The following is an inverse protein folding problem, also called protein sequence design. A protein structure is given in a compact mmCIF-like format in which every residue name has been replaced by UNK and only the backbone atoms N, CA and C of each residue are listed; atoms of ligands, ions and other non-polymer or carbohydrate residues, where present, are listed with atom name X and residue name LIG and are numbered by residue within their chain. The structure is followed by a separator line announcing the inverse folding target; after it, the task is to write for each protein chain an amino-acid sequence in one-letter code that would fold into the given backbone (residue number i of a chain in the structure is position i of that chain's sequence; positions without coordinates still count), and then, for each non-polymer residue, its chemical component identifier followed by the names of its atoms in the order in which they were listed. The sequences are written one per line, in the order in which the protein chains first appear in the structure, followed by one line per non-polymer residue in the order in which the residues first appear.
data_IF_508717980807
#
_entry.id   IF_508717980807
#
_cell.length_a   1.000
_cell.length_b   1.000
_cell.length_c   1.000
_cell.angle_alpha   90.00
_cell.angle_beta   90.00
_cell.angle_gamma   90.00
#
_symmetry.space_group_name_H-M   'P 1'
#
loop_
_entity.id
_entity.type
_entity.pdbx_description
1 polymer ?
#
# COMPACT_ATOMS: atom_id res chain seq x y z
N UNK A 1 17.91 -46.76 47.80
CA UNK A 1 18.55 -46.88 46.35
C UNK A 1 17.63 -46.92 45.34
N UNK A 2 17.30 -46.17 44.31
CA UNK A 2 17.76 -44.37 43.55
C UNK A 2 17.05 -43.87 42.77
N UNK A 3 16.47 -42.46 43.27
CA UNK A 3 15.77 -41.56 42.50
C UNK A 3 16.19 -40.53 42.17
N UNK A 4 17.73 -40.22 41.43
CA UNK A 4 17.39 -38.63 41.29
C UNK A 4 18.68 -38.47 40.56
N UNK A 5 18.77 -39.27 39.57
CA UNK A 5 19.59 -38.91 38.23
C UNK A 5 18.53 -38.34 37.25
N UNK A 6 17.53 -38.93 36.89
CA UNK A 6 16.78 -37.90 35.82
C UNK A 6 16.28 -36.50 35.86
N UNK A 7 16.21 -35.90 36.79
CA UNK A 7 16.14 -34.63 37.01
C UNK A 7 17.38 -33.39 36.55
N UNK A 8 18.66 -33.74 37.07
CA UNK A 8 19.49 -32.72 36.59
C UNK A 8 19.52 -33.12 35.05
N UNK A 9 18.98 -33.91 34.58
CA UNK A 9 19.67 -33.80 33.10
C UNK A 9 18.67 -32.81 32.06
N UNK A 10 17.69 -33.07 32.54
CA UNK A 10 16.66 -31.43 32.09
C UNK A 10 16.83 -30.36 32.42
N UNK A 11 17.55 -30.15 33.64
CA UNK A 11 17.98 -28.71 33.77
C UNK A 11 18.83 -28.04 32.90
N UNK A 12 20.28 -28.89 32.98
CA UNK A 12 21.07 -28.61 32.39
C UNK A 12 21.28 -28.37 30.88
N UNK A 13 19.93 -28.69 30.13
CA UNK A 13 19.59 -28.19 29.01
C UNK A 13 18.72 -26.72 28.94
N UNK A 14 18.39 -26.42 29.81
CA UNK A 14 18.03 -25.22 29.93
C UNK A 14 18.69 -23.77 29.98
N UNK A 15 19.56 -24.30 30.01
CA UNK A 15 20.88 -22.81 30.77
C UNK A 15 22.06 -22.92 29.69
N UNK A 16 21.81 -23.63 28.66
CA UNK A 16 22.46 -24.17 27.52
C UNK A 16 21.93 -22.67 26.43
N UNK A 17 20.60 -22.69 26.63
CA UNK A 17 19.70 -21.87 25.45
C UNK A 17 20.06 -20.35 25.65
N UNK A 18 20.25 -20.29 26.98
CA UNK A 18 20.27 -18.37 27.65
C UNK A 18 22.00 -17.91 27.37
N UNK A 19 23.15 -18.59 26.99
CA UNK A 19 23.97 -18.09 26.75
C UNK A 19 24.39 -18.14 25.34
N UNK A 20 23.59 -18.34 24.57
CA UNK A 20 23.93 -18.07 22.97
C UNK A 20 23.53 -17.24 22.07
N UNK A 21 22.56 -16.24 23.14
CA UNK A 21 21.85 -14.84 22.83
C UNK A 21 22.80 -13.59 23.40
N UNK A 22 24.09 -13.92 23.96
CA UNK A 22 24.64 -12.97 24.18
C UNK A 22 26.29 -12.61 23.94
N UNK A 23 26.22 -12.90 22.60
CA UNK A 23 28.00 -12.78 21.90
C UNK A 23 27.56 -12.02 20.58
N UNK A 24 26.08 -11.00 20.37
CA UNK A 24 26.50 -10.22 18.60
C UNK A 24 26.28 -8.85 19.23
N UNK A 25 26.68 -8.28 19.68
CA UNK A 25 26.99 -7.05 20.15
C UNK A 25 28.35 -6.28 20.21
N UNK A 26 28.40 -5.68 18.96
CA UNK A 26 29.67 -4.88 19.09
C UNK A 26 30.27 -4.60 17.36
N UNK A 27 30.15 -3.59 17.05
CA UNK A 27 30.59 -3.05 15.22
C UNK A 27 29.04 -2.77 14.60
N UNK A 28 28.69 -1.21 14.53
CA UNK A 28 29.06 -0.49 13.96
C UNK A 28 29.79 1.15 14.46
N UNK A 29 30.43 1.93 14.26
CA UNK A 29 30.25 3.23 14.88
C UNK A 29 30.25 3.95 13.70
N UNK A 30 29.83 5.29 13.50
CA UNK A 30 30.16 6.65 12.72
C UNK A 30 29.58 6.03 11.17
N UNK A 31 28.58 7.21 10.91
CA UNK A 31 28.41 8.46 10.42
C UNK A 31 26.72 8.87 10.39
N UNK A 32 26.54 9.93 11.14
CA UNK A 32 25.44 11.08 11.15
C UNK A 32 25.71 12.11 10.22
N UNK A 33 24.80 12.40 9.15
CA UNK A 33 24.87 13.35 8.05
C UNK A 33 23.90 14.03 9.03
N UNK A 34 23.86 15.49 9.09
CA UNK A 34 23.36 16.08 10.03
C UNK A 34 21.93 16.32 9.16
N UNK A 35 20.65 15.76 10.15
CA UNK A 35 19.72 15.57 9.29
C UNK A 35 19.04 16.90 10.12
N UNK A 36 19.15 17.79 9.04
CA UNK A 36 17.99 19.09 8.92
C UNK A 36 16.43 18.91 8.86
N UNK A 37 16.09 18.79 10.59
CA UNK A 37 14.23 18.70 10.68
C UNK A 37 14.13 19.65 9.82
N UNK A 38 13.60 18.96 9.15
CA UNK A 38 12.22 19.32 8.43
C UNK A 38 11.18 19.47 9.30
N UNK A 39 10.54 20.67 9.78
CA UNK A 39 9.33 20.63 10.52
C UNK A 39 8.00 20.68 9.62
N UNK A 40 7.52 19.05 9.32
CA UNK A 40 6.46 18.80 8.70
C UNK A 40 5.38 19.50 9.50
N UNK A 41 4.34 20.42 9.04
CA UNK A 41 3.86 20.62 9.95
C UNK A 41 2.39 19.93 10.47
N UNK A 42 2.61 19.46 11.83
CA UNK A 42 1.14 18.52 12.02
C UNK A 42 0.03 19.56 11.95
N UNK A 43 -0.85 18.89 10.92
CA UNK A 43 -2.03 19.06 10.21
C UNK A 43 -2.77 18.41 11.14
N UNK A 44 -3.29 18.57 12.24
CA UNK A 44 -4.20 17.96 13.57
C UNK A 44 -5.15 17.62 12.59
N UNK A 45 -5.95 16.70 12.24
CA UNK A 45 -6.77 16.31 11.58
C UNK A 45 -8.03 16.09 12.54
N UNK A 46 -8.98 17.12 12.62
CA UNK A 46 -10.67 16.68 12.89
C UNK A 46 -10.94 15.68 12.45
N UNK A 47 -11.85 14.81 12.57
CA UNK A 47 -12.76 13.65 12.40
C UNK A 47 -14.15 14.56 11.27
N UNK A 48 -13.46 14.60 10.03
CA UNK A 48 -14.67 15.19 9.20
C UNK A 48 -14.63 14.34 7.95
N UNK A 49 -15.66 13.63 7.20
CA UNK A 49 -15.09 13.55 6.06
C UNK A 49 -14.66 14.26 4.97
N UNK A 50 -13.47 14.23 4.95
CA UNK A 50 -12.52 14.64 3.82
C UNK A 50 -13.20 14.24 2.53
N UNK A 51 -13.05 14.82 1.29
CA UNK A 51 -13.14 14.31 0.18
C UNK A 51 -11.76 14.51 -0.64
N UNK A 52 -11.49 13.13 -1.62
CA UNK A 52 -10.20 13.56 -2.08
C UNK A 52 -9.10 14.47 -1.99
N UNK A 53 -8.21 14.95 -1.44
CA UNK A 53 -7.70 16.39 -1.63
C UNK A 53 -6.33 16.12 -2.71
N UNK A 54 -6.14 17.02 -3.41
CA UNK A 54 -5.04 16.71 -4.12
C UNK A 54 -3.95 17.82 -4.17
N UNK A 55 -3.10 17.01 -3.56
CA UNK A 55 -1.32 17.74 -3.29
C UNK A 55 -0.96 18.05 -4.45
N UNK A 56 -0.28 19.20 -4.41
CA UNK A 56 0.33 19.72 -5.37
C UNK A 56 1.87 19.98 -5.02
N UNK A 57 2.93 19.53 -5.29
CA UNK A 57 3.87 19.61 -4.90
C UNK A 57 4.65 20.30 -5.57
N UNK A 58 4.78 21.76 -5.42
CA UNK A 58 5.50 23.16 -6.50
C UNK A 58 6.38 23.40 -5.78
N UNK A 59 7.75 22.97 -6.61
CA UNK A 59 8.59 23.69 -6.93
C UNK A 59 8.96 24.86 -7.00
N UNK A 60 9.36 25.85 -6.26
CA UNK A 60 9.33 27.41 -6.11
C UNK A 60 9.86 27.70 -7.05
N UNK A 61 8.94 29.20 -7.62
CA UNK A 61 9.04 30.46 -8.10
C UNK A 61 8.93 30.71 -9.78
N UNK A 62 7.42 30.13 -9.98
CA UNK A 62 7.17 31.39 -10.94
C UNK A 62 5.31 31.99 -10.77
N UNK A 63 5.02 33.14 -11.39
CA UNK A 63 3.58 33.01 -11.19
C UNK A 63 2.90 32.60 -12.20
N UNK A 64 3.65 31.79 -13.64
CA UNK A 64 2.88 30.79 -14.35
C UNK A 64 2.45 29.78 -13.45
N UNK A 65 1.10 28.98 -13.76
CA UNK A 65 0.84 27.92 -13.38
C UNK A 65 1.41 27.12 -13.44
N UNK A 66 2.47 26.10 -12.83
CA UNK A 66 3.04 24.92 -13.33
C UNK A 66 2.48 24.24 -14.16
N UNK A 67 2.63 24.01 -15.71
CA UNK A 67 1.84 22.47 -16.01
C UNK A 67 2.33 21.64 -15.70
N UNK A 68 1.91 21.32 -14.41
CA UNK A 68 2.23 19.78 -14.02
C UNK A 68 1.47 18.80 -14.29
N UNK A 69 2.40 17.54 -14.19
CA UNK A 69 1.66 16.18 -14.79
C UNK A 69 0.06 16.11 -14.20
N UNK A 70 -1.18 15.65 -14.86
CA UNK A 70 -2.47 15.61 -14.39
C UNK A 70 -2.87 14.30 -14.66
N UNK A 71 -2.95 13.38 -13.09
CA UNK A 71 -3.39 11.99 -13.48
C UNK A 71 -5.36 12.27 -13.78
N UNK A 72 -5.73 11.76 -14.26
CA UNK A 72 -7.23 12.00 -14.90
C UNK A 72 -7.49 10.27 -14.29
N UNK A 73 -8.40 10.44 -13.15
CA UNK A 73 -9.08 8.68 -12.91
C UNK A 73 -10.58 8.61 -12.55
N UNK A 74 -11.19 8.38 -13.16
CA UNK A 74 -12.73 8.12 -12.74
C UNK A 74 -12.23 7.57 -11.46
N UNK A 75 -13.85 7.46 -10.42
CA UNK A 75 -13.49 6.92 -9.09
C UNK A 75 -13.55 4.95 -9.41
N UNK A 76 -12.36 4.80 -7.87
CA UNK A 76 -11.95 3.49 -7.76
C UNK A 76 -13.50 2.98 -7.55
N UNK A 77 -13.55 1.71 -7.91
CA UNK A 77 -14.53 0.97 -7.72
C UNK A 77 -13.95 -0.91 -7.15
N UNK A 78 -15.02 -1.33 -5.93
CA UNK A 78 -14.15 -2.22 -5.34
C UNK A 78 -15.71 -3.43 -5.87
N UNK A 79 -15.65 -4.65 -6.53
CA UNK A 79 -16.29 -5.99 -6.81
C UNK A 79 -16.35 -6.66 -6.13
N UNK A 80 -17.15 -7.49 -5.56
CA UNK A 80 -16.68 -9.08 -5.34
C UNK A 80 -17.77 -10.02 -6.22
N UNK A 81 -17.12 -10.89 -7.15
CA UNK A 81 -17.17 -11.41 -8.12
C UNK A 81 -18.28 -12.56 -7.56
N UNK A 82 -17.68 -13.02 -6.42
CA UNK A 82 -18.17 -14.73 -6.01
C UNK A 82 -18.13 -14.61 -4.60
N UNK A 83 -19.44 -14.63 -4.12
CA UNK A 83 -19.46 -14.13 -2.55
C UNK A 83 -18.71 -16.03 -1.99
N UNK A 84 -18.09 -15.61 -0.73
CA UNK A 84 -17.85 -16.90 0.11
C UNK A 84 -16.16 -17.07 -0.30
N UNK A 85 -15.76 -16.51 -1.50
CA UNK A 85 -14.18 -16.34 -1.50
C UNK A 85 -13.23 -15.34 -0.72
N UNK A 86 -13.59 -13.98 -0.19
CA UNK A 86 -12.96 -13.18 0.76
C UNK A 86 -12.19 -12.34 -0.88
N UNK A 87 -12.29 -12.71 -1.93
CA UNK A 87 -11.81 -11.60 -2.83
C UNK A 87 -12.34 -10.94 -3.47
N UNK A 88 -12.26 -9.40 -3.30
CA UNK A 88 -12.34 -8.67 -3.97
C UNK A 88 -11.52 -7.94 -5.31
N UNK A 89 -12.06 -7.22 -5.70
CA UNK A 89 -10.89 -6.60 -6.97
C UNK A 89 -11.21 -5.18 -7.05
N UNK A 90 -10.01 -4.08 -6.92
CA UNK A 90 -10.19 -2.79 -6.73
C UNK A 90 -10.24 -2.39 -8.53
N UNK A 91 -10.77 -1.58 -9.12
CA UNK A 91 -10.56 -1.29 -10.60
C UNK A 91 -10.73 0.21 -11.21
N UNK A 92 -10.30 1.14 -11.96
CA UNK A 92 -10.43 1.98 -12.66
C UNK A 92 -11.36 1.75 -14.30
N UNK A 93 -12.25 2.29 -14.65
CA UNK A 93 -12.97 2.07 -16.23
C UNK A 93 -11.35 2.48 -17.01
N UNK A 94 -10.71 3.95 -16.38
CA UNK A 94 -9.36 4.12 -17.02
C UNK A 94 -8.36 4.95 -15.72
N UNK A 95 -6.87 4.91 -16.49
CA UNK A 95 -6.21 5.95 -16.05
C UNK A 95 -5.72 6.70 -16.92
N UNK A 96 -5.51 8.26 -16.98
CA UNK A 96 -4.56 8.57 -17.61
C UNK A 96 -3.75 9.90 -17.31
N UNK A 97 -2.55 9.96 -18.03
CA UNK A 97 -1.66 10.98 -17.27
C UNK A 97 -1.10 11.69 -18.68
N UNK A 98 -0.82 13.03 -18.87
CA UNK A 98 -0.80 13.91 -19.46
C UNK A 98 0.78 14.42 -19.03
N UNK A 99 2.13 14.65 -19.75
CA UNK A 99 3.46 15.10 -19.00
C UNK A 99 3.33 16.97 -19.35
N UNK A 100 4.13 16.86 -18.90
CA UNK A 100 4.65 18.77 -19.30
C UNK A 100 4.79 19.18 -20.72
N UNK A 101 4.74 19.69 -21.16
CA UNK A 101 5.09 20.51 -22.98
C UNK A 101 7.42 19.95 -22.52
N UNK A 102 7.07 19.15 -23.55
CA UNK A 102 8.65 18.87 -23.72
C UNK A 102 8.94 17.80 -23.08
N UNK A 103 8.29 16.91 -21.85
CA UNK A 103 8.65 16.00 -20.81
C UNK A 103 7.83 14.58 -21.53
N UNK A 104 8.23 13.43 -21.39
CA UNK A 104 7.71 12.10 -20.94
C UNK A 104 7.51 11.24 -20.12
N UNK A 105 5.96 10.79 -20.03
CA UNK A 105 5.98 9.90 -19.28
C UNK A 105 6.80 8.30 -19.26
N UNK A 106 7.27 8.49 -18.08
CA UNK A 106 8.20 7.14 -18.01
C UNK A 106 7.70 6.45 -16.85
N UNK A 107 6.24 6.59 -16.03
CA UNK A 107 5.73 5.57 -15.40
C UNK A 107 4.38 6.01 -14.39
N UNK A 108 3.79 5.07 -14.42
CA UNK A 108 2.66 5.10 -13.70
C UNK A 108 2.71 4.03 -12.24
N UNK A 109 2.10 4.34 -11.33
CA UNK A 109 1.95 3.07 -10.39
C UNK A 109 0.43 3.43 -9.86
N UNK A 110 0.35 1.63 -9.47
CA UNK A 110 -0.75 1.97 -8.23
C UNK A 110 -0.17 1.24 -6.69
N UNK A 111 -0.55 1.65 -6.23
CA UNK A 111 -0.20 1.42 -4.87
C UNK A 111 -1.66 1.66 -3.83
N UNK A 112 -1.78 0.16 -3.34
CA UNK A 112 -3.48 -0.07 -2.42
C UNK A 112 -2.49 -0.48 -1.29
N UNK A 113 -2.98 0.16 0.15
CA UNK A 113 -2.57 -0.25 1.45
C UNK A 113 -1.19 0.01 1.65
N UNK A 114 -0.27 0.82 0.68
CA UNK A 114 1.50 1.07 1.01
C UNK A 114 1.90 -0.05 0.00
N UNK A 115 1.18 -1.08 -0.63
CA UNK A 115 1.97 -2.16 -1.43
C UNK A 115 1.13 -1.82 -2.97
N UNK A 116 2.68 -2.18 -3.79
CA UNK A 116 2.95 -1.86 -5.69
C UNK A 116 1.85 -2.80 -5.94
N UNK A 117 0.65 -2.50 -6.74
CA UNK A 117 0.04 -3.19 -7.76
C UNK A 117 0.03 -3.46 -9.10
N UNK A 118 0.73 -2.55 -9.40
CA UNK A 118 0.44 -2.59 -10.96
C UNK A 118 1.79 -1.25 -11.46
N UNK A 119 2.58 -1.46 -12.05
CA UNK A 119 3.92 -1.05 -12.81
C UNK A 119 3.70 -0.75 -14.28
N UNK A 120 3.25 0.26 -15.10
CA UNK A 120 3.18 1.01 -16.10
C UNK A 120 4.50 1.48 -16.73
N UNK A 121 4.80 1.36 -17.29
CA UNK A 121 6.27 1.74 -17.97
C UNK A 121 5.59 2.61 -19.34
N UNK A 122 6.07 3.94 -19.35
CA UNK A 122 5.54 5.05 -21.01
C UNK A 122 7.23 4.80 -21.79
N UNK A 123 6.69 4.39 -23.03
CA UNK A 123 7.95 4.64 -23.64
C UNK A 123 7.89 5.71 -24.78
N UNK A 124 8.33 7.12 -24.04
CA UNK A 124 8.28 8.07 -25.08
C UNK A 124 6.96 9.11 -25.61
N UNK A 125 6.11 8.94 -24.57
CA UNK A 125 4.73 9.40 -24.88
C UNK A 125 4.66 10.70 -24.15
N UNK A 126 3.78 11.72 -24.55
CA UNK A 126 3.69 12.90 -23.79
C UNK A 126 2.15 12.29 -23.05
N UNK A 127 1.24 11.71 -23.34
CA UNK A 127 0.40 10.82 -22.47
C UNK A 127 0.66 9.41 -22.30
N UNK A 128 -0.29 8.69 -21.17
CA UNK A 128 -0.39 7.52 -21.02
C UNK A 128 -1.64 7.18 -20.74
N UNK A 129 -2.36 6.36 -21.45
CA UNK A 129 -3.65 5.92 -21.34
C UNK A 129 -3.65 4.20 -21.27
N UNK A 130 -4.01 4.26 -19.80
CA UNK A 130 -4.37 3.00 -19.52
C UNK A 130 -5.86 2.49 -18.71
N UNK A 131 -5.99 1.57 -20.29
CA UNK A 131 -7.82 1.11 -20.17
C UNK A 131 -8.23 0.45 -19.03
N UNK A 132 -9.18 0.30 -18.69
CA UNK A 132 -9.40 -0.99 -17.43
C UNK A 132 -9.06 -2.11 -17.43
N UNK A 133 -9.38 -2.40 -18.95
CA UNK A 133 -9.15 -3.85 -19.51
C UNK A 133 -8.28 -4.44 -19.62
N UNK A 134 -7.05 -3.55 -19.24
CA UNK A 134 -5.96 -4.28 -19.12
C UNK A 134 -5.50 -4.62 -17.65
N UNK A 135 -5.86 -3.83 -16.64
CA UNK A 135 -5.97 -4.68 -15.31
C UNK A 135 -7.10 -5.48 -15.07
N UNK A 136 -8.02 -6.18 -15.89
CA UNK A 136 -8.84 -7.26 -15.30
C UNK A 136 -8.52 -8.40 -14.88
N UNK A 137 -8.92 -8.35 -14.20
CA UNK A 137 -10.76 -8.17 -13.53
C UNK A 137 -10.33 -7.18 -12.37
N UNK A 138 -9.10 -6.28 -12.39
CA UNK A 138 -8.96 -5.38 -10.90
C UNK A 138 -7.54 -6.09 -10.43
N UNK A 139 -7.23 -4.99 -8.96
CA UNK A 139 -6.67 -5.29 -8.27
C UNK A 139 -7.21 -6.46 -7.50
N UNK A 140 -6.50 -7.65 -7.28
CA UNK A 140 -7.05 -8.51 -5.74
C UNK A 140 -6.43 -7.61 -4.52
N UNK A 141 -7.61 -7.23 -3.64
CA UNK A 141 -7.91 -7.63 -1.84
C UNK A 141 -8.41 -8.65 -1.37
N UNK A 142 -8.13 -8.21 -0.44
CA UNK A 142 -9.29 -8.93 0.87
C UNK A 142 -10.69 -8.10 0.47
N UNK A 143 -12.12 -8.97 0.83
CA UNK A 143 -13.55 -8.10 1.24
C UNK A 143 -13.22 -7.42 2.35
N UNK A 144 -13.01 -8.33 3.20
CA UNK A 144 -13.23 -8.17 4.96
C UNK A 144 -14.39 -8.53 5.23
N UNK A 145 -14.08 -8.54 6.89
CA UNK A 145 -15.81 -8.92 7.86
C UNK A 145 -16.52 -8.24 7.38
N UNK A 146 -17.84 -8.22 7.48
CA UNK A 146 -18.89 -7.30 7.71
C UNK A 146 -18.53 -6.71 9.29
N UNK A 147 -18.95 -5.15 8.81
CA UNK A 147 -18.65 -4.41 10.02
C UNK A 147 -17.17 -4.19 9.85
N UNK A 148 -16.68 -4.46 8.91
CA UNK A 148 -15.05 -3.89 8.69
C UNK A 148 -14.94 -2.48 7.91
N UNK A 149 -15.75 -2.01 7.51
CA UNK A 149 -16.06 -0.68 6.83
C UNK A 149 -16.61 0.60 7.52
N UNK A 150 -17.06 -0.11 9.02
CA UNK A 150 -17.72 0.97 9.70
C UNK A 150 -19.09 1.18 9.72
N UNK A 151 -20.29 0.19 8.05
CA UNK A 151 -20.40 -0.20 8.48
C UNK A 151 -21.30 -1.32 8.46
N UNK A 152 -22.49 -2.28 8.89
CA UNK A 152 -22.94 -3.34 8.43
C UNK A 152 -23.02 -4.16 7.29
N UNK A 153 -23.16 -3.85 6.06
CA UNK A 153 -22.86 -4.56 4.96
C UNK A 153 -21.49 -3.91 4.35
N UNK A 154 -20.77 -3.41 4.82
CA UNK A 154 -19.24 -3.23 4.82
C UNK A 154 -17.92 -3.92 4.75
N UNK A 155 -17.40 -4.26 3.67
CA UNK A 155 -16.03 -5.25 4.27
C UNK A 155 -14.75 -4.01 4.57
N UNK A 156 -13.66 -4.39 4.02
CA UNK A 156 -12.67 -3.54 4.16
C UNK A 156 -12.68 -2.11 3.60
N UNK A 157 -12.37 -1.13 3.95
CA UNK A 157 -11.81 0.35 2.82
C UNK A 157 -10.52 -0.10 2.99
N UNK A 158 -9.66 0.81 1.64
CA UNK A 158 -8.51 0.74 1.08
C UNK A 158 -8.05 2.10 1.14
N UNK A 159 -6.97 2.62 1.06
CA UNK A 159 -6.40 3.77 0.46
C UNK A 159 -5.50 3.09 -0.62
N UNK A 160 -5.71 4.29 -1.53
CA UNK A 160 -4.69 3.72 -2.83
C UNK A 160 -3.79 5.45 -2.84
N UNK A 161 -2.93 5.09 -3.94
CA UNK A 161 -2.01 6.15 -4.81
C UNK A 161 -1.82 5.92 -5.94
N UNK A 162 -2.07 6.73 -6.93
CA UNK A 162 -1.62 6.75 -8.16
C UNK A 162 -0.90 7.79 -8.43
N UNK A 163 0.28 7.37 -8.84
CA UNK A 163 1.76 7.68 -9.26
C UNK A 163 2.35 7.84 -10.55
N UNK A 164 2.27 9.26 -11.00
CA UNK A 164 3.17 9.42 -12.36
C UNK A 164 4.29 10.35 -11.93
N UNK A 165 5.12 9.46 -12.87
CA UNK A 165 6.69 10.14 -13.06
C UNK A 165 6.98 10.55 -14.91
N UNK A 166 7.41 11.58 -15.03
CA UNK A 166 8.27 11.73 -16.27
C UNK A 166 9.54 12.17 -16.29
N UNK A 167 10.14 12.43 -17.29
CA UNK A 167 11.25 12.83 -17.77
C UNK A 167 11.79 14.78 -16.98
N UNK A 168 11.03 15.12 -17.07
CA UNK A 168 11.03 16.53 -16.19
C UNK A 168 11.78 16.64 -14.95
N UNK A 169 11.54 15.32 -14.01
CA UNK A 169 11.77 15.20 -12.77
C UNK A 169 9.90 15.45 -12.22
N UNK A 170 9.43 16.21 -12.30
CA UNK A 170 7.93 15.83 -12.00
C UNK A 170 7.29 14.69 -11.82
N UNK A 171 6.55 14.65 -10.85
CA UNK A 171 5.52 13.55 -10.15
C UNK A 171 4.32 14.02 -10.01
N UNK A 172 3.22 13.56 -10.29
CA UNK A 172 1.90 13.93 -9.96
C UNK A 172 1.53 12.59 -9.11
N UNK A 173 0.30 12.42 -8.19
CA UNK A 173 -0.23 11.75 -7.64
C UNK A 173 -1.59 11.93 -7.38
N UNK A 174 -2.26 11.20 -7.08
CA UNK A 174 -3.75 11.03 -6.90
C UNK A 174 -4.51 10.20 -5.86
N UNK A 175 -4.42 10.47 -5.15
CA UNK A 175 -4.82 9.67 -3.22
C UNK A 175 -6.60 9.24 -3.43
N UNK A 176 -6.83 8.43 -3.09
CA UNK A 176 -8.27 8.15 -2.65
C UNK A 176 -8.58 6.53 -1.73
N UNK A 177 -9.56 6.71 -1.44
CA UNK A 177 -9.61 5.07 -0.40
C UNK A 177 -10.85 4.75 -1.46
N UNK A 178 -10.99 3.05 -1.45
CA UNK A 178 -12.48 2.69 -1.96
C UNK A 178 -12.84 1.72 -0.49
N UNK A 179 -14.08 1.27 -0.60
CA UNK A 179 -14.52 0.08 0.34
C UNK A 179 -15.12 -0.68 -0.05
N UNK A 180 -15.12 -1.95 0.23
CA UNK A 180 -15.34 -3.44 -0.78
C UNK A 180 -16.44 -3.54 -0.12
N UNK A 181 -17.51 -4.38 -0.75
CA UNK A 181 -18.40 -5.67 -0.30
C UNK A 181 -18.04 -5.98 0.82
N UNK A 182 -18.91 -6.65 2.03
CA UNK A 182 -18.22 -7.73 3.13
C UNK A 182 -18.69 -9.09 2.14
N UNK A 183 -17.53 -9.68 2.71
CA UNK A 183 -17.71 -11.37 2.34
C UNK A 183 -17.39 -12.31 3.64
N UNK A 184 -17.89 -13.58 3.83
CA UNK A 184 -17.91 -13.85 4.94
C UNK A 184 -16.96 -15.85 4.03
N UNK A 185 -16.08 -15.97 4.26
CA UNK A 185 -15.32 -16.93 3.68
C UNK A 185 -15.58 -18.23 4.91
N UNK A 186 -15.93 -19.34 4.24
CA UNK A 186 -16.36 -20.42 4.65
C UNK A 186 -14.93 -21.35 4.76
N UNK A 187 -14.19 -21.54 5.92
CA UNK A 187 -13.02 -22.37 6.06
C UNK A 187 -13.71 -23.62 6.34
N UNK A 188 -13.62 -24.82 5.41
CA UNK A 188 -13.85 -26.57 6.43
C UNK A 188 -12.70 -26.93 6.31
N UNK A 189 -12.32 -27.05 7.68
CA UNK A 189 -11.30 -28.14 7.90
C UNK A 189 -11.44 -29.01 7.40
N UNK A 190 -10.33 -29.94 6.53
CA UNK A 190 -10.42 -31.32 6.19
C UNK A 190 -10.73 -32.02 7.28
N UNK A 191 -12.03 -33.08 7.22
CA UNK A 191 -12.17 -34.62 7.80
C UNK A 191 -11.33 -35.15 8.77
N UNK A 192 -10.52 -34.52 9.73
CA UNK A 192 -9.82 -35.35 10.56
C UNK A 192 -10.36 -36.70 10.82
N UNK A 193 -10.25 -37.79 9.99
CA UNK A 193 -10.12 -39.25 10.41
C UNK A 193 -9.44 -39.76 11.75
N UNK A 194 -10.43 -40.11 12.90
CA UNK A 194 -9.15 -40.52 13.63
C UNK A 194 -8.75 -41.75 13.49
#
# INVERSE_FOLDING_TARGET
MEPNVKLRQRLSALIGSLILAGIMGSIIIHATPGLQTVQMPTTKNPAGGELPQREIVVGINSPDSPTISFIDSPSATCSLPAPGTGACYIEWNYLYVTAVSGSYIISMTVTIDNRLRAYHTGFFQSSMYIPGEMTAPGYKVSCGAPGSGSRPDWGKTYSYVLQARETGGVSAANYGSVTCPADVVKIYLPFLQK
#
